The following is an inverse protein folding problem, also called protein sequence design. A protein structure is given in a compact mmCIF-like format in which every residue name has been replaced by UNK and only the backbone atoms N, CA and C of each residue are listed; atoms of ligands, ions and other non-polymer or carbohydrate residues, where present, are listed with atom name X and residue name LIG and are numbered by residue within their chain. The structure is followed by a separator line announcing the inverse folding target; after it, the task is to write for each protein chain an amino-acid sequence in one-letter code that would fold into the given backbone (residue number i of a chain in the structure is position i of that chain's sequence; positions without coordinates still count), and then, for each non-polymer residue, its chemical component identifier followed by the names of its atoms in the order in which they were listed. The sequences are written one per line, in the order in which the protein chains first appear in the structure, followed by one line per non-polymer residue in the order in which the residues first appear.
data_IF_384420178721
#
_entry.id   IF_384420178721
#
_cell.length_a   1.000
_cell.length_b   1.000
_cell.length_c   1.000
_cell.angle_alpha   90.00
_cell.angle_beta   90.00
_cell.angle_gamma   90.00
#
_symmetry.space_group_name_H-M   'P 1'
#
loop_
_entity.id
_entity.type
_entity.pdbx_description
1 polymer ?
#
# COMPACT_ATOMS: atom_id res chain seq x y z
N UNK A 1 -14.34 -0.35 -14.86
CA UNK A 1 -13.36 -0.35 -14.09
C UNK A 1 -13.10 -1.74 -13.74
N UNK A 2 -11.92 -1.85 -13.49
CA UNK A 2 -11.00 -3.38 -13.28
C UNK A 2 -11.58 -3.44 -11.91
N UNK A 3 -11.58 -4.98 -11.31
CA UNK A 3 -11.85 -5.57 -10.34
C UNK A 3 -11.25 -5.47 -9.27
N UNK A 4 -9.55 -5.68 -9.66
CA UNK A 4 -8.32 -5.78 -8.88
C UNK A 4 -8.61 -3.84 -8.63
N UNK A 5 -8.83 -3.54 -9.17
CA UNK A 5 -8.59 -1.29 -9.18
C UNK A 5 -9.81 -1.11 -8.22
N UNK A 6 -10.66 -1.96 -8.31
CA UNK A 6 -11.73 -1.90 -7.33
C UNK A 6 -11.38 -2.44 -5.82
N UNK A 7 -10.94 -3.24 -5.86
CA UNK A 7 -10.51 -3.84 -4.37
C UNK A 7 -9.69 -3.30 -3.41
N UNK A 8 -8.55 -2.74 -4.35
CA UNK A 8 -7.60 -1.47 -4.05
C UNK A 8 -8.10 -0.49 -3.68
N UNK A 9 -8.91 0.02 -4.83
CA UNK A 9 -9.38 1.61 -4.12
C UNK A 9 -10.07 1.72 -2.78
N UNK A 10 -11.27 0.22 -2.90
CA UNK A 10 -12.03 0.30 -1.40
C UNK A 10 -10.81 -0.39 -0.12
N UNK A 11 -9.73 -1.02 -0.30
CA UNK A 11 -9.23 -1.05 0.56
C UNK A 11 -8.30 0.69 0.96
N UNK A 12 -7.95 0.97 0.38
CA UNK A 12 -7.75 2.60 0.46
C UNK A 12 -8.73 3.12 1.38
N UNK A 13 -9.53 3.49 0.70
CA UNK A 13 -10.59 4.47 0.89
C UNK A 13 -10.52 4.22 2.68
N UNK A 14 -10.88 2.99 2.83
CA UNK A 14 -11.24 1.84 3.99
C UNK A 14 -10.05 2.80 5.16
N UNK A 15 -8.86 2.65 4.49
CA UNK A 15 -7.29 2.46 5.46
C UNK A 15 -8.03 4.38 5.93
N UNK A 16 -8.37 5.24 4.97
CA UNK A 16 -8.04 6.56 4.95
C UNK A 16 -8.91 6.82 5.69
N UNK A 17 -9.81 6.46 5.49
CA UNK A 17 -11.19 6.51 6.96
C UNK A 17 -11.10 5.71 8.21
N UNK A 18 -9.98 5.45 8.59
CA UNK A 18 -9.73 4.43 9.52
C UNK A 18 -10.47 3.31 10.29
N UNK A 19 -11.11 2.90 9.36
CA UNK A 19 -11.39 1.72 9.39
C UNK A 19 -11.21 0.59 9.75
N UNK A 20 -11.71 -0.27 10.72
CA UNK A 20 -11.33 -1.54 11.05
C UNK A 20 -10.33 -2.12 10.60
N UNK A 21 -9.13 -2.39 10.85
CA UNK A 21 -7.82 -2.91 10.20
C UNK A 21 -8.39 -4.80 9.80
N UNK A 22 -9.15 -4.89 10.32
CA UNK A 22 -9.49 -6.56 9.71
C UNK A 22 -10.50 -6.33 8.45
N UNK A 23 -11.24 -5.16 8.30
CA UNK A 23 -11.70 -5.14 6.77
C UNK A 23 -11.03 -4.50 5.57
N UNK A 24 -10.11 -3.75 6.35
CA UNK A 24 -8.84 -3.16 5.27
C UNK A 24 -7.98 -4.38 4.96
N UNK A 25 -7.04 -5.44 5.47
CA UNK A 25 -6.82 -6.40 5.34
C UNK A 25 -7.57 -7.56 4.30
N UNK A 26 -9.21 -7.59 4.55
CA UNK A 26 -10.06 -8.88 4.08
C UNK A 26 -10.06 -8.19 2.17
N UNK A 27 -10.09 -6.73 2.27
CA UNK A 27 -10.30 -6.40 0.76
C UNK A 27 -8.68 -6.66 -0.53
N UNK A 28 -7.46 -6.32 1.00
CA UNK A 28 -6.17 -6.61 0.19
C UNK A 28 -5.93 -7.78 0.34
N UNK A 29 -6.56 -8.90 0.85
CA UNK A 29 -6.17 -10.17 0.84
C UNK A 29 -7.19 -10.98 -0.82
N UNK A 30 -8.23 -10.26 -1.13
CA UNK A 30 -9.05 -10.60 -1.98
C UNK A 30 -8.44 -9.78 -3.45
N UNK A 31 -7.94 -8.62 -2.80
CA UNK A 31 -7.06 -8.13 -4.53
C UNK A 31 -5.69 -9.07 -4.65
N UNK A 32 -5.20 -9.25 -3.71
CA UNK A 32 -4.20 -10.62 -3.92
C UNK A 32 -4.53 -11.76 -4.33
N UNK A 33 -5.47 -12.26 -4.04
CA UNK A 33 -5.79 -13.62 -4.73
C UNK A 33 -6.50 -13.21 -6.27
N UNK A 34 -6.96 -12.12 -6.65
CA UNK A 34 -7.74 -11.76 -7.91
C UNK A 34 -6.23 -11.44 -8.38
N UNK A 35 -4.85 -10.72 -8.18
CA UNK A 35 -4.45 -10.68 -9.11
C UNK A 35 -3.46 -12.11 -9.11
N UNK A 36 -3.30 -13.30 -8.34
CA UNK A 36 -3.07 -14.38 -8.79
C UNK A 36 -3.71 -15.24 -9.89
N UNK A 37 -5.40 -14.58 -9.74
CA UNK A 37 -5.73 -15.60 -10.60
C UNK A 37 -6.18 -14.83 -11.95
N UNK A 38 -5.84 -15.90 -13.09
CA UNK A 38 -6.03 -15.83 -14.52
C UNK A 38 -7.21 -14.49 -14.67
N UNK A 39 -7.50 -13.51 -15.64
CA UNK A 39 -8.70 -12.60 -15.91
C UNK A 39 -9.55 -13.34 -16.25
N UNK A 40 -9.59 -14.35 -17.10
CA UNK A 40 -10.81 -15.37 -17.70
C UNK A 40 -11.05 -16.11 -16.45
N UNK A 41 -10.64 -16.59 -16.20
CA UNK A 41 -10.71 -18.08 -14.42
C UNK A 41 -11.59 -16.59 -13.74
N UNK A 42 -11.52 -15.13 -13.45
CA UNK A 42 -12.47 -14.84 -12.72
C UNK A 42 -13.66 -14.14 -12.97
N UNK A 43 -13.57 -14.05 -14.75
CA UNK A 43 -14.72 -13.60 -15.33
C UNK A 43 -15.63 -14.65 -15.72
N UNK A 44 -15.24 -16.03 -15.13
CA UNK A 44 -15.89 -17.34 -15.27
C UNK A 44 -16.62 -17.51 -14.30
N UNK A 45 -15.89 -17.48 -12.99
CA UNK A 45 -16.15 -17.70 -11.83
C UNK A 45 -17.54 -16.78 -11.23
N UNK A 46 -17.69 -15.56 -11.75
CA UNK A 46 -17.96 -14.04 -11.59
C UNK A 46 -19.26 -14.65 -12.40
N UNK A 47 -19.29 -15.01 -13.77
CA UNK A 47 -20.91 -15.56 -14.49
C UNK A 47 -21.42 -16.64 -13.30
N UNK A 48 -20.31 -17.51 -12.89
CA UNK A 48 -20.90 -18.68 -11.94
C UNK A 48 -21.34 -18.47 -10.36
N UNK A 49 -20.85 -17.40 -10.03
CA UNK A 49 -21.27 -16.91 -8.77
C UNK A 49 -20.55 -17.86 -7.56
N UNK A 50 -19.38 -18.66 -8.10
CA UNK A 50 -18.24 -19.38 -7.45
C UNK A 50 -17.17 -18.56 -6.60
N UNK A 51 -17.43 -16.88 -6.98
CA UNK A 51 -16.52 -16.55 -6.23
C UNK A 51 -15.82 -16.59 -5.31
N UNK A 52 -16.50 -17.12 -4.34
CA UNK A 52 -16.39 -17.23 -2.63
C UNK A 52 -15.58 -18.67 -2.13
N UNK A 53 -15.26 -19.48 -3.80
CA UNK A 53 -14.95 -20.50 -3.79
C UNK A 53 -13.23 -20.27 -3.65
N UNK A 54 -13.27 -19.18 -3.79
CA UNK A 54 -11.34 -18.35 -3.94
C UNK A 54 -11.04 -18.35 -2.18
N UNK A 55 -10.24 -18.95 -1.71
CA UNK A 55 -10.05 -18.67 -0.41
C UNK A 55 -9.60 -17.47 -0.33
N UNK A 56 -10.29 -16.22 0.56
CA UNK A 56 -9.79 -14.85 1.02
C UNK A 56 -11.05 -14.04 0.08
N UNK A 57 -11.85 -14.74 -0.62
CA UNK A 57 -13.07 -14.27 -1.12
C UNK A 57 -14.39 -13.81 -0.44
N UNK A 58 -15.00 -12.95 0.18
CA UNK A 58 -16.11 -13.05 0.89
C UNK A 58 -17.19 -12.74 -0.20
N UNK A 59 -18.41 -12.18 0.82
CA UNK A 59 -19.74 -12.15 0.19
C UNK A 59 -19.11 -10.83 -0.20
N UNK A 60 -18.72 -9.47 0.68
CA UNK A 60 -18.80 -8.67 -0.08
C UNK A 60 -17.30 -8.10 -1.31
N UNK A 61 -16.34 -8.51 -1.18
CA UNK A 61 -15.14 -8.65 -1.97
C UNK A 61 -16.07 -9.51 -3.91
N UNK A 62 -16.81 -10.68 -3.24
CA UNK A 62 -17.27 -11.14 -4.43
C UNK A 62 -18.43 -10.49 -5.41
N UNK A 63 -19.51 -9.43 -4.65
CA UNK A 63 -20.54 -8.46 -5.24
C UNK A 63 -19.53 -7.43 -5.70
N UNK A 64 -18.52 -6.95 -4.85
CA UNK A 64 -17.46 -5.98 -5.86
C UNK A 64 -17.09 -6.33 -7.08
N UNK A 65 -16.49 -7.22 -7.07
CA UNK A 65 -15.92 -8.30 -8.48
C UNK A 65 -16.81 -8.52 -9.61
N UNK A 66 -18.22 -8.97 -9.14
CA UNK A 66 -18.94 -9.26 -9.91
C UNK A 66 -19.45 -8.05 -10.34
N UNK A 67 -20.09 -6.64 -10.06
CA UNK A 67 -20.26 -5.81 -10.83
C UNK A 67 -18.65 -5.36 -11.71
N UNK A 68 -17.82 -5.23 -10.69
CA UNK A 68 -16.70 -4.53 -11.74
C UNK A 68 -16.60 -5.43 -13.18
N UNK A 69 -16.70 -6.78 -13.08
CA UNK A 69 -16.35 -7.51 -14.03
C UNK A 69 -17.65 -7.17 -14.79
N UNK A 70 -18.91 -6.77 -14.95
CA UNK A 70 -20.18 -6.70 -15.58
C UNK A 70 -19.83 -5.15 -16.20
N UNK A 71 -18.93 -4.56 -15.90
CA UNK A 71 -18.44 -3.44 -16.82
C UNK A 71 -19.22 -1.65 -15.69
N UNK A 72 -19.52 -2.06 -13.98
CA UNK A 72 -20.44 -1.34 -13.25
C UNK A 72 -19.35 -1.01 -12.53
N UNK A 73 -19.50 0.36 -11.88
CA UNK A 73 -18.64 1.13 -10.54
C UNK A 73 -19.67 0.02 -9.53
N UNK A 74 -18.73 -0.66 -8.81
CA UNK A 74 -19.40 -1.28 -7.20
C UNK A 74 -19.73 -0.34 -6.35
N UNK A 75 -20.95 -0.83 -6.29
CA UNK A 75 -21.76 0.05 -5.04
C UNK A 75 -21.49 0.01 -3.68
N UNK A 76 -20.14 -1.10 -3.59
CA UNK A 76 -19.70 -0.73 -1.98
C UNK A 76 -19.01 0.71 -2.24
N UNK A 77 -17.89 0.37 -3.46
CA UNK A 77 -16.68 0.99 -3.91
C UNK A 77 -17.38 3.18 -3.99
N UNK A 78 -18.47 3.47 -4.70
CA UNK A 78 -19.41 4.37 -4.60
C UNK A 78 -19.89 5.42 -3.36
N UNK A 79 -20.45 3.95 -2.49
CA UNK A 79 -21.00 4.16 -1.42
C UNK A 79 -19.84 5.07 -0.54
N UNK A 80 -18.23 4.14 -0.95
CA UNK A 80 -17.52 4.62 0.20
C UNK A 80 -16.58 6.09 -0.52
N UNK A 81 -16.87 6.41 -1.89
CA UNK A 81 -16.31 7.70 -2.46
C UNK A 81 -16.65 8.92 -2.16
N UNK A 82 -18.32 8.35 -2.03
CA UNK A 82 -19.94 9.23 -1.81
C UNK A 82 -19.55 9.81 0.26
N UNK A 83 -19.00 8.96 0.77
CA UNK A 83 -18.84 9.22 2.06
C UNK A 83 -17.29 9.59 2.32
N UNK A 84 -16.60 9.80 1.25
CA UNK A 84 -15.26 10.58 1.88
C UNK A 84 -15.59 12.11 1.80
N UNK A 85 -14.77 12.17 3.17
CA UNK A 85 -14.95 13.19 3.73
C UNK A 85 -13.34 13.74 3.79
N UNK A 86 -13.66 15.13 3.12
CA UNK A 86 -12.16 15.82 3.10
C UNK A 86 -11.62 16.22 4.46
N UNK A 87 -10.69 15.14 5.16
CA UNK A 87 -9.95 15.85 6.11
C UNK A 87 -9.42 17.05 6.81
N UNK A 88 -9.36 18.06 6.05
CA UNK A 88 -8.90 19.46 5.67
C UNK A 88 -9.55 19.83 4.46
N UNK A 89 -10.07 21.39 4.77
CA UNK A 89 -10.17 22.25 3.40
C UNK A 89 -9.35 23.45 3.41
N UNK A 90 -8.44 23.01 2.37
CA UNK A 90 -7.57 24.08 1.92
C UNK A 90 -7.93 25.12 1.20
N UNK A 91 -7.40 26.28 1.55
CA UNK A 91 -7.17 27.40 0.90
C UNK A 91 -6.48 27.39 -0.60
N UNK A 92 -6.53 28.04 -1.41
CA UNK A 92 -5.71 28.34 -2.78
C UNK A 92 -4.16 28.22 -2.18
N UNK A 93 -3.96 28.60 -1.53
CA UNK A 93 -2.18 28.07 -0.99
C UNK A 93 -1.84 26.83 -0.57
N UNK A 94 -2.25 26.30 0.25
CA UNK A 94 -2.68 25.01 0.85
C UNK A 94 -2.96 24.07 -0.43
N UNK A 95 -3.75 24.05 -1.74
CA UNK A 95 -3.94 23.59 -2.82
C UNK A 95 -2.71 23.73 -3.59
N UNK A 96 -2.08 24.73 -3.66
CA UNK A 96 -1.03 24.66 -4.25
C UNK A 96 0.34 24.05 -3.89
N UNK A 97 0.86 24.35 -2.78
CA UNK A 97 1.52 23.59 -1.99
C UNK A 97 1.19 21.76 -2.30
N UNK A 98 -0.01 21.52 -1.78
CA UNK A 98 -0.16 20.15 -1.91
C UNK A 98 0.00 19.76 -3.18
N UNK A 99 -0.51 20.53 -4.42
CA UNK A 99 0.20 20.46 -5.80
C UNK A 99 1.40 20.28 -6.28
N UNK A 100 2.56 20.58 -5.53
CA UNK A 100 3.82 20.85 -5.21
C UNK A 100 4.94 19.87 -4.83
N UNK A 101 4.05 19.19 -4.22
CA UNK A 101 4.35 17.95 -3.53
C UNK A 101 4.52 16.46 -4.74
N UNK A 102 6.25 16.69 -4.93
CA UNK A 102 6.43 15.07 -5.63
C UNK A 102 6.63 14.04 -4.93
N UNK A 103 6.44 13.89 -4.03
CA UNK A 103 6.85 12.81 -3.31
C UNK A 103 7.01 12.40 -1.75
N UNK A 104 7.40 11.28 -0.72
CA UNK A 104 7.39 11.38 0.44
C UNK A 104 8.87 10.90 0.44
N UNK A 105 9.39 11.21 1.95
CA UNK A 105 10.94 10.93 2.04
C UNK A 105 10.76 10.47 3.40
N UNK A 106 9.44 10.53 4.27
CA UNK A 106 9.30 9.13 5.74
C UNK A 106 8.42 8.19 5.61
N UNK A 107 8.75 7.48 5.10
CA UNK A 107 7.36 6.10 5.40
C UNK A 107 7.98 5.10 5.67
N UNK A 108 6.75 4.36 6.42
CA UNK A 108 7.30 3.10 6.64
C UNK A 108 6.07 2.14 6.58
N UNK A 109 6.63 0.90 6.12
CA UNK A 109 5.64 -0.27 5.94
C UNK A 109 5.04 -1.69 6.93
N UNK A 110 4.83 -2.30 6.45
CA UNK A 110 4.47 -3.19 7.53
C UNK A 110 5.59 -4.48 7.63
N UNK A 111 6.99 -3.73 7.63
CA UNK A 111 8.38 -4.31 7.98
C UNK A 111 8.92 -3.51 8.92
N UNK A 112 8.37 -2.83 9.46
CA UNK A 112 7.76 -2.13 11.30
C UNK A 112 7.10 -1.86 11.18
N UNK A 113 6.72 -0.35 12.01
CA UNK A 113 5.35 -0.20 12.12
C UNK A 113 4.20 0.51 11.58
N UNK A 114 4.54 0.05 10.34
CA UNK A 114 3.64 0.69 9.26
C UNK A 114 2.40 -0.46 8.59
N UNK A 115 1.18 -0.16 8.72
CA UNK A 115 0.17 -1.02 8.39
C UNK A 115 0.09 -1.26 6.76
N UNK A 116 0.98 -0.92 6.02
CA UNK A 116 0.92 -1.53 4.74
C UNK A 116 1.92 -1.95 3.55
N UNK A 117 1.88 -3.20 2.98
CA UNK A 117 2.98 -3.83 2.37
C UNK A 117 3.87 -2.40 1.35
N UNK A 118 4.92 -3.05 1.02
CA UNK A 118 5.43 -1.67 0.16
C UNK A 118 4.97 -1.59 -1.14
N UNK A 119 4.62 -2.59 -1.98
CA UNK A 119 4.24 -2.33 -3.24
C UNK A 119 2.95 -1.91 -3.20
N UNK A 120 2.41 -1.99 -2.12
CA UNK A 120 0.63 -0.95 -2.17
C UNK A 120 1.38 0.33 -1.27
N UNK A 121 2.01 1.14 -1.23
CA UNK A 121 3.19 2.19 -0.80
C UNK A 121 3.33 2.74 -1.74
N UNK A 122 4.19 1.99 -3.07
CA UNK A 122 4.65 2.62 -4.11
C UNK A 122 3.58 2.42 -5.01
N UNK A 123 2.44 1.74 -5.27
CA UNK A 123 1.11 2.20 -6.03
C UNK A 123 0.42 2.80 -5.53
N UNK A 124 0.45 3.18 -4.57
CA UNK A 124 -0.42 4.46 -4.01
C UNK A 124 0.54 5.66 -4.21
N UNK A 125 1.52 5.69 -3.97
CA UNK A 125 2.31 7.07 -4.44
C UNK A 125 2.43 7.22 -5.90
N UNK A 126 2.46 6.24 -7.46
CA UNK A 126 2.04 6.77 -8.31
C UNK A 126 0.25 7.12 -8.26
N UNK A 127 -0.35 6.38 -8.34
CA UNK A 127 -1.90 6.87 -7.83
C UNK A 127 -2.25 8.71 -7.52
N UNK A 128 -1.44 8.98 -6.65
CA UNK A 128 -1.13 9.95 -5.72
C UNK A 128 -0.33 11.30 -7.05
N UNK A 129 -0.03 10.79 -7.79
CA UNK A 129 0.74 11.57 -8.97
C UNK A 129 2.15 11.70 -7.98
N UNK A 130 2.53 10.93 -7.26
CA UNK A 130 3.98 11.39 -6.61
C UNK A 130 5.06 10.74 -8.07
N UNK A 131 6.41 11.51 -8.19
CA UNK A 131 7.66 11.16 -8.52
C UNK A 131 8.35 9.87 -7.45
N UNK A 132 8.36 10.52 -6.79
CA UNK A 132 8.85 9.31 -5.63
C UNK A 132 8.49 9.21 -4.51
N UNK A 133 8.77 7.87 -3.34
CA UNK A 133 8.64 7.37 -2.56
C UNK A 133 9.93 7.24 -1.46
N UNK A 134 10.43 7.71 -0.45
CA UNK A 134 11.42 6.87 0.48
C UNK A 134 10.60 5.95 1.17
N UNK A 135 11.38 4.73 1.28
CA UNK A 135 10.88 3.90 2.16
C UNK A 135 12.03 3.50 3.55
N UNK A 136 11.69 4.30 4.80
CA UNK A 136 12.47 4.65 5.87
C UNK A 136 12.13 3.97 7.46
N UNK A 137 11.45 2.56 7.39
CA UNK A 137 11.04 1.72 8.34
C UNK A 137 12.22 2.00 9.28
N UNK A 138 12.39 1.35 10.65
CA UNK A 138 12.87 1.71 11.60
C UNK A 138 14.00 0.95 11.85
N UNK A 139 15.24 1.34 12.60
CA UNK A 139 15.81 0.45 12.77
C UNK A 139 15.88 -0.02 14.22
N UNK A 140 16.74 -1.29 14.30
CA UNK A 140 16.58 -2.39 15.66
C UNK A 140 16.43 -2.04 16.77
N UNK A 141 16.30 -0.70 17.52
CA UNK A 141 16.49 -0.70 18.78
C UNK A 141 14.88 -0.79 19.35
N UNK A 142 14.23 -0.18 18.21
CA UNK A 142 12.49 0.31 18.83
C UNK A 142 11.88 -1.20 18.33
N UNK A 143 12.42 -1.85 19.35
CA UNK A 143 11.40 -3.15 19.55
C UNK A 143 10.38 -3.05 19.68
N UNK A 144 9.33 -2.00 20.01
CA UNK A 144 7.86 -1.90 19.69
C UNK A 144 7.70 -2.08 18.18
N UNK A 145 7.95 -1.37 17.23
CA UNK A 145 8.16 -1.30 16.09
C UNK A 145 8.89 -2.31 15.23
N UNK A 146 8.93 -3.26 15.10
CA UNK A 146 9.46 -4.62 15.29
C UNK A 146 11.41 -4.19 14.27
N UNK A 147 11.91 -3.29 14.71
CA UNK A 147 12.87 -2.66 13.30
C UNK A 147 13.90 -3.77 13.12
N UNK A 148 14.51 -3.23 12.14
CA UNK A 148 15.41 -3.99 10.59
C UNK A 148 16.50 -4.11 11.55
N UNK A 149 16.84 -5.64 11.87
CA UNK A 149 18.52 -5.65 11.78
C UNK A 149 19.21 -5.34 10.49
N UNK A 150 20.47 -5.62 10.30
CA UNK A 150 21.20 -5.70 9.02
C UNK A 150 20.82 -6.74 7.73
N UNK A 151 20.40 -8.12 8.39
CA UNK A 151 19.75 -8.88 7.44
C UNK A 151 18.49 -8.72 6.87
N UNK A 152 17.62 -8.20 8.19
CA UNK A 152 16.16 -7.81 7.15
C UNK A 152 16.22 -6.28 6.68
N UNK A 153 17.48 -5.52 6.95
CA UNK A 153 16.90 -4.69 5.83
C UNK A 153 17.83 -5.19 4.44
N UNK A 154 18.79 -5.87 4.36
CA UNK A 154 19.23 -6.40 2.93
C UNK A 154 17.79 -7.05 2.41
N UNK A 155 17.02 -7.69 2.86
CA UNK A 155 16.28 -8.38 2.27
C UNK A 155 15.05 -7.58 1.97
N UNK A 156 14.47 -6.39 2.93
CA UNK A 156 13.36 -5.10 1.93
C UNK A 156 14.48 -4.57 0.84
N UNK A 157 15.52 -4.03 0.72
CA UNK A 157 16.35 -3.72 -0.49
C UNK A 157 16.34 -4.51 -1.65
N UNK A 158 16.33 -6.13 -1.48
CA UNK A 158 16.10 -6.41 -2.49
C UNK A 158 14.67 -6.79 -3.17
N UNK A 159 13.74 -6.69 -2.07
CA UNK A 159 12.14 -6.02 -2.68
C UNK A 159 12.29 -5.15 -3.03
N UNK A 160 12.64 -4.21 -2.70
CA UNK A 160 12.91 -2.63 -2.89
C UNK A 160 13.11 -2.55 -4.50
N UNK A 161 13.95 -3.34 -5.12
CA UNK A 161 15.10 -3.43 -6.35
C UNK A 161 14.44 -3.81 -7.14
N UNK A 162 13.30 -5.20 -6.96
CA UNK A 162 12.96 -6.18 -8.13
C UNK A 162 11.54 -5.08 -8.32
N UNK A 163 10.73 -4.22 -7.00
CA UNK A 163 9.57 -3.45 -7.42
C UNK A 163 9.81 -1.89 -8.40
N UNK A 164 11.23 -1.60 -7.73
CA UNK A 164 11.85 -0.24 -8.64
C UNK A 164 11.82 0.02 -10.43
N UNK A 165 12.05 -1.37 -10.77
CA UNK A 165 12.25 -1.96 -12.49
C UNK A 165 10.75 -1.94 -12.96
N UNK A 166 9.96 -2.03 -12.19
CA UNK A 166 8.63 -2.15 -12.68
C UNK A 166 7.48 -0.90 -12.67
N UNK A 167 7.92 0.30 -11.51
CA UNK A 167 7.04 1.32 -10.96
C UNK A 167 7.67 2.59 -12.21
N UNK A 168 9.07 2.19 -12.72
CA UNK A 168 9.66 3.80 -13.93
C UNK A 168 8.33 4.11 -14.64
N UNK A 169 7.64 5.29 -14.60
CA UNK A 169 9.29 6.23 -14.41
C UNK A 169 9.01 6.48 -12.78
N UNK A 170 8.49 5.56 -11.93
CA UNK A 170 8.55 6.15 -10.46
C UNK A 170 9.54 5.73 -9.48
N UNK A 171 9.99 6.22 -8.70
CA UNK A 171 11.51 6.58 -7.55
C UNK A 171 11.28 5.58 -6.41
N UNK A 172 11.54 4.27 -6.49
CA UNK A 172 11.21 3.96 -4.45
C UNK A 172 12.63 4.13 -3.81
N UNK A 173 12.47 5.05 -3.29
CA UNK A 173 14.13 5.26 -2.53
C UNK A 173 13.97 4.40 -1.55
N UNK A 174 15.77 4.38 -0.85
CA UNK A 174 16.10 3.04 0.27
C UNK A 174 16.74 4.04 0.96
N UNK A 175 16.39 3.49 2.18
CA UNK A 175 16.57 4.35 3.27
C UNK A 175 16.32 3.55 4.75
N UNK A 176 16.76 4.35 6.03
CA UNK A 176 15.96 3.46 7.12
C UNK A 176 15.55 4.70 8.08
N UNK A 177 14.78 4.60 9.16
CA UNK A 177 15.11 5.53 10.60
C UNK A 177 15.61 5.09 11.17
N UNK A 178 17.36 5.56 11.07
CA UNK A 178 17.90 5.40 12.20
C UNK A 178 17.98 5.91 13.82
N UNK A 179 18.06 4.77 14.71
CA UNK A 179 18.05 5.43 15.99
C UNK A 179 19.22 5.78 16.29
N UNK A 180 19.50 6.62 17.38
CA UNK A 180 20.54 7.94 17.69
C UNK A 180 21.00 7.14 19.30
N UNK A 181 21.70 6.88 19.88
CA UNK A 181 22.17 5.59 20.94
C UNK A 181 22.49 6.81 21.34
N UNK A 182 22.28 6.92 23.12
CA UNK A 182 22.79 7.66 24.26
C UNK A 182 24.00 8.11 24.06
N UNK A 183 25.10 7.26 23.43
CA UNK A 183 26.17 7.87 23.31
C UNK A 183 26.44 8.61 21.75
N UNK A 184 25.42 8.95 21.21
CA UNK A 184 25.89 9.24 20.02
C UNK A 184 25.96 8.42 18.62
N UNK A 185 26.51 7.30 18.88
CA UNK A 185 26.41 5.97 18.00
C UNK A 185 24.89 6.40 17.31
N UNK A 186 25.06 5.54 15.90
CA UNK A 186 23.69 5.12 15.00
C UNK A 186 23.28 3.45 15.10
N UNK A 187 21.92 3.68 15.59
CA UNK A 187 21.59 2.01 15.86
C UNK A 187 21.45 1.11 14.16
N UNK A 188 22.52 1.25 13.58
CA UNK A 188 22.33 0.47 12.50
C UNK A 188 24.19 0.41 12.53
N UNK A 189 25.12 -0.82 11.55
CA UNK A 189 26.33 -1.63 10.95
C UNK A 189 26.27 -0.24 10.07
N UNK A 190 27.41 0.37 10.29
CA UNK A 190 28.37 1.46 9.05
C UNK A 190 28.22 0.98 7.83
N UNK A 191 28.64 -0.62 7.60
CA UNK A 191 28.47 -1.30 6.14
C UNK A 191 26.72 -1.47 6.33
N UNK A 192 26.15 -1.23 6.48
CA UNK A 192 24.84 -1.44 6.08
C UNK A 192 24.40 -0.07 5.80
N UNK A 193 24.10 1.08 6.32
CA UNK A 193 24.43 2.54 6.17
C UNK A 193 25.34 2.56 4.90
N UNK A 194 25.93 2.47 4.91
CA UNK A 194 27.08 2.73 3.42
C UNK A 194 26.08 2.19 2.31
N UNK A 195 25.33 1.17 2.54
CA UNK A 195 24.76 -0.10 1.72
C UNK A 195 23.37 0.88 0.90
N UNK A 196 22.82 1.42 1.29
CA UNK A 196 21.13 2.59 1.27
C UNK A 196 21.50 3.23 0.11
#
# INVERSE_FOLDING_TARGET
MEPLQALRRIAFLLERSQASSYRVKAFRAAADVLAATPPDEVARRSSAGTLRELKGVGDATAAVVSEAVAGAVPEYLQRLEDERVDLVTLDEAGRRLLASLRGDLHSHSDWSDGGSPIEEMAVTGVELGHEYLALTDHSPRLKVARGLTAERLSLQLAVVAGLAERLLPFRLLTGIEVDIHDDGSLDQTPEMLGAL
#
